data_IF_641957105288
#
_entry.id   IF_641957105288
#
_cell.length_a   1.000
_cell.length_b   1.000
_cell.length_c   1.000
_cell.angle_alpha   90.00
_cell.angle_beta   90.00
_cell.angle_gamma   90.00
#
_symmetry.space_group_name_H-M   'P 1'
#
loop_
_entity.id
_entity.type
_entity.pdbx_description
1 polymer ?
#
# COMPACT_ATOMS: atom_id res chain seq x y z
N UNK A 1 15.22 -24.33 10.98
CA UNK A 1 14.03 -23.70 10.95
C UNK A 1 14.01 -23.29 9.43
N UNK A 2 12.22 -23.43 9.13
CA UNK A 2 11.90 -23.06 7.66
C UNK A 2 12.14 -22.13 6.98
N UNK A 3 12.84 -21.96 5.10
CA UNK A 3 13.47 -20.34 5.11
C UNK A 3 12.15 -19.20 4.69
N UNK A 4 12.13 -18.70 6.09
CA UNK A 4 11.22 -17.65 6.16
C UNK A 4 11.50 -16.51 5.12
N UNK A 5 12.91 -16.65 4.67
CA UNK A 5 12.95 -15.86 3.43
C UNK A 5 11.66 -16.59 1.87
N UNK A 6 11.21 -17.58 1.89
CA UNK A 6 10.33 -18.38 0.85
C UNK A 6 9.31 -17.41 0.77
N UNK A 7 8.41 -17.44 2.59
CA UNK A 7 7.20 -16.56 2.46
C UNK A 7 7.58 -14.75 1.82
N UNK A 8 8.51 -14.73 2.10
CA UNK A 8 9.15 -12.74 1.92
C UNK A 8 9.30 -12.99 0.13
N UNK A 9 9.49 -13.68 -0.71
CA UNK A 9 10.03 -13.58 -1.94
C UNK A 9 8.38 -13.75 -2.20
N UNK A 10 7.53 -14.80 -1.72
CA UNK A 10 5.81 -15.39 -2.10
C UNK A 10 4.97 -13.99 -1.97
N UNK A 11 5.36 -13.21 -1.04
CA UNK A 11 4.68 -11.65 -0.42
C UNK A 11 5.44 -10.86 -1.40
N UNK A 12 6.27 -10.33 -1.81
CA UNK A 12 6.70 -9.60 -3.40
C UNK A 12 6.36 -10.12 -4.95
N UNK A 13 6.04 -11.14 -4.76
CA UNK A 13 5.50 -11.84 -6.08
C UNK A 13 4.34 -11.59 -6.48
N UNK A 14 3.48 -11.44 -4.96
CA UNK A 14 1.81 -10.95 -4.65
C UNK A 14 1.95 -9.65 -5.02
N UNK A 15 2.79 -8.84 -4.21
CA UNK A 15 2.52 -7.67 -5.06
C UNK A 15 3.07 -7.15 -6.29
N UNK A 16 3.72 -7.76 -6.43
CA UNK A 16 3.91 -7.85 -8.87
C UNK A 16 2.98 -7.99 -9.36
N UNK A 17 2.22 -9.06 -9.21
CA UNK A 17 1.18 -9.71 -9.33
C UNK A 17 0.09 -8.78 -9.20
N UNK A 18 -0.47 -8.38 -7.93
CA UNK A 18 -1.29 -7.24 -8.19
C UNK A 18 -1.12 -5.73 -8.79
N UNK A 19 0.49 -5.53 -9.18
CA UNK A 19 0.41 -4.43 -10.11
C UNK A 19 0.34 -4.26 -11.77
N UNK A 20 0.35 -5.66 -11.94
CA UNK A 20 -0.21 -6.84 -12.90
C UNK A 20 -1.83 -6.29 -13.16
N UNK A 21 -2.42 -7.17 -12.23
CA UNK A 21 -4.08 -6.53 -12.25
C UNK A 21 -4.30 -5.27 -12.42
N UNK A 22 -4.02 -4.45 -11.54
CA UNK A 22 -3.95 -2.67 -11.46
C UNK A 22 -4.20 -2.63 -13.13
N UNK A 23 -2.75 -2.84 -13.50
CA UNK A 23 -2.90 -2.24 -15.28
C UNK A 23 -3.69 -3.11 -15.52
N UNK A 24 -4.15 -4.02 -15.67
CA UNK A 24 -5.13 -4.73 -16.74
C UNK A 24 -6.94 -3.65 -16.09
N UNK A 25 -7.07 -3.52 -15.02
CA UNK A 25 -8.04 -2.91 -14.80
C UNK A 25 -8.19 -1.31 -15.16
N UNK A 26 -7.00 -0.74 -15.44
CA UNK A 26 -6.92 0.80 -16.00
C UNK A 26 -6.90 0.16 -17.26
N UNK A 27 -6.06 -0.23 -17.82
CA UNK A 27 -6.42 -0.69 -19.65
C UNK A 27 -7.83 -1.09 -20.22
N UNK A 28 -8.46 -2.02 -18.94
CA UNK A 28 -10.42 -2.06 -19.24
C UNK A 28 -10.88 -0.34 -19.65
N UNK A 29 -10.59 -0.17 -18.26
CA UNK A 29 -11.11 1.51 -18.33
C UNK A 29 -10.88 2.38 -19.27
N UNK A 30 -9.65 2.48 -19.60
CA UNK A 30 -9.04 3.62 -20.93
C UNK A 30 -9.97 2.70 -22.21
N UNK A 31 -9.81 1.60 -22.71
CA UNK A 31 -10.52 1.33 -23.41
C UNK A 31 -11.59 1.75 -23.68
N UNK A 32 -13.39 1.61 -22.48
CA UNK A 32 -14.18 1.84 -22.30
C UNK A 32 -14.01 3.48 -22.95
N UNK A 33 -14.09 4.05 -21.92
CA UNK A 33 -13.64 5.25 -22.05
C UNK A 33 -13.72 6.03 -23.40
N UNK A 34 -12.42 5.54 -24.00
CA UNK A 34 -11.53 6.31 -25.27
C UNK A 34 -12.83 5.45 -26.34
N UNK A 35 -13.65 4.60 -26.38
CA UNK A 35 -15.14 4.37 -26.80
C UNK A 35 -15.93 5.51 -26.85
N UNK A 36 -16.01 5.53 -25.49
CA UNK A 36 -16.94 6.07 -25.55
C UNK A 36 -16.92 8.25 -25.89
N UNK A 37 -15.84 7.97 -25.52
CA UNK A 37 -15.22 9.85 -25.93
C UNK A 37 -15.53 9.84 -27.34
N UNK A 38 -15.59 8.80 -28.53
CA UNK A 38 -15.38 9.15 -29.54
C UNK A 38 -17.32 10.12 -29.95
N UNK A 39 -17.73 10.34 -29.16
CA UNK A 39 -19.15 10.81 -29.31
C UNK A 39 -19.66 11.65 -28.56
N UNK A 40 -18.29 12.46 -27.84
CA UNK A 40 -18.15 14.00 -27.10
C UNK A 40 -17.87 15.11 -28.29
N UNK A 41 -18.35 15.59 -28.19
CA UNK A 41 -18.62 16.86 -29.46
C UNK A 41 -17.84 18.20 -28.81
N UNK A 42 -16.91 18.74 -29.34
CA UNK A 42 -16.36 20.03 -28.99
C UNK A 42 -17.28 21.15 -29.54
N UNK A 43 -18.40 22.25 -28.11
CA UNK A 43 -19.14 23.22 -28.85
C UNK A 43 -18.61 24.74 -28.22
N UNK A 44 -18.38 25.50 -28.94
CA UNK A 44 -17.73 27.04 -28.39
C UNK A 44 -17.65 27.61 -27.14
N UNK A 45 -18.74 27.35 -26.29
CA UNK A 45 -18.99 27.78 -25.54
C UNK A 45 -20.18 27.46 -24.40
N UNK A 46 -19.86 26.52 -24.08
CA UNK A 46 -20.56 25.64 -22.85
C UNK A 46 -19.98 25.28 -21.74
N UNK A 47 -20.22 25.01 -20.54
CA UNK A 47 -19.76 23.76 -19.94
C UNK A 47 -19.17 22.58 -20.66
N UNK A 48 -18.05 21.84 -20.40
CA UNK A 48 -17.70 20.68 -20.97
C UNK A 48 -18.75 19.11 -21.72
N UNK A 49 -19.70 19.17 -20.24
CA UNK A 49 -20.89 18.61 -20.47
C UNK A 49 -22.35 18.74 -20.76
N UNK A 50 -22.27 20.40 -21.10
CA UNK A 50 -24.04 20.44 -21.08
C UNK A 50 -24.55 20.24 -22.12
N UNK A 51 -23.74 19.78 -23.74
CA UNK A 51 -24.24 18.71 -24.72
C UNK A 51 -23.66 17.39 -24.86
N UNK A 52 -22.97 17.03 -24.12
CA UNK A 52 -22.71 15.36 -24.01
C UNK A 52 -22.87 15.05 -22.73
N UNK A 53 -24.10 15.28 -21.85
CA UNK A 53 -24.38 14.67 -20.86
C UNK A 53 -24.66 13.08 -21.37
N UNK A 54 -24.92 12.57 -21.94
CA UNK A 54 -25.34 10.80 -22.44
C UNK A 54 -23.68 10.51 -22.31
N UNK A 55 -22.53 11.14 -22.73
CA UNK A 55 -21.53 10.90 -22.80
C UNK A 55 -20.82 10.87 -21.43
N UNK A 56 -21.26 11.49 -20.71
CA UNK A 56 -20.69 11.86 -19.03
C UNK A 56 -21.43 11.17 -18.10
N UNK A 57 -22.54 10.81 -18.54
CA UNK A 57 -23.19 9.67 -17.69
C UNK A 57 -22.47 8.65 -17.92
N UNK A 58 -22.42 7.94 -19.30
CA UNK A 58 -21.86 6.62 -19.50
C UNK A 58 -20.02 6.79 -18.93
N UNK A 59 -19.35 7.19 -18.86
CA UNK A 59 -18.09 7.68 -18.30
C UNK A 59 -18.12 7.88 -16.68
N UNK A 60 -19.39 8.10 -16.07
CA UNK A 60 -19.32 8.39 -14.82
C UNK A 60 -20.04 6.65 -14.44
N UNK A 61 -20.29 6.26 -15.22
CA UNK A 61 -20.55 4.80 -14.78
C UNK A 61 -19.13 3.51 -14.94
N UNK A 62 -18.81 4.00 -16.45
CA UNK A 62 -17.17 3.49 -15.74
C UNK A 62 -16.66 3.96 -15.08
N UNK A 63 -16.55 5.17 -14.36
CA UNK A 63 -15.97 5.72 -13.12
C UNK A 63 -16.25 4.83 -11.99
N UNK A 64 -17.87 4.32 -11.78
CA UNK A 64 -18.04 3.79 -10.98
C UNK A 64 -17.61 2.27 -10.60
N UNK A 65 -17.31 1.63 -11.94
CA UNK A 65 -16.89 0.52 -12.76
C UNK A 65 -15.46 0.48 -12.13
N UNK A 66 -14.68 1.24 -12.39
CA UNK A 66 -13.34 1.32 -11.75
C UNK A 66 -13.24 1.69 -10.20
N UNK A 67 -14.08 2.13 -9.83
CA UNK A 67 -13.63 1.95 -7.86
C UNK A 67 -14.22 0.84 -7.93
N UNK A 68 -15.04 -0.35 -8.38
CA UNK A 68 -15.44 -0.74 -7.77
C UNK A 68 -14.37 -2.17 -8.16
N UNK A 69 -14.05 -2.52 -9.11
CA UNK A 69 -12.53 -2.96 -9.46
C UNK A 69 -11.65 -2.90 -8.77
N UNK A 70 -11.25 -1.78 -8.50
CA UNK A 70 -10.39 -1.16 -7.58
C UNK A 70 -10.44 -1.70 -6.01
N UNK A 71 -11.46 -1.56 -5.53
CA UNK A 71 -12.05 -1.81 -4.02
C UNK A 71 -11.80 -3.77 -3.50
N UNK A 72 -12.45 -4.16 -5.18
CA UNK A 72 -12.09 -5.81 -4.78
C UNK A 72 -10.98 -6.13 -5.11
N UNK A 73 -10.56 -5.93 -6.33
CA UNK A 73 -8.64 -5.54 -5.90
C UNK A 73 -7.68 -5.87 -4.63
N UNK A 74 -7.83 -4.47 -4.02
CA UNK A 74 -7.19 -4.35 -2.56
C UNK A 74 -7.75 -5.38 -1.87
N UNK A 75 -9.00 -5.51 -1.47
CA UNK A 75 -9.58 -6.44 -0.66
C UNK A 75 -8.90 -7.65 -1.02
N UNK A 76 -9.14 -7.84 -1.96
CA UNK A 76 -8.81 -9.55 -2.62
C UNK A 76 -7.41 -9.67 -2.11
N UNK A 77 -6.40 -8.89 -2.28
CA UNK A 77 -4.67 -9.51 -2.03
C UNK A 77 -4.78 -8.51 -0.87
N UNK A 78 -5.03 -7.80 -0.03
CA UNK A 78 -5.19 -8.04 1.41
C UNK A 78 -5.65 -9.26 2.21
N UNK A 79 -6.98 -9.79 1.65
CA UNK A 79 -7.37 -10.39 2.45
C UNK A 79 -6.62 -12.15 2.18
N UNK A 80 -5.87 -12.53 0.89
CA UNK A 80 -4.91 -13.15 0.69
C UNK A 80 -3.54 -12.83 1.18
N UNK A 81 -3.07 -11.51 1.40
CA UNK A 81 -1.74 -11.30 2.61
C UNK A 81 -1.86 -11.49 3.77
N UNK A 82 -3.33 -11.23 4.34
CA UNK A 82 -3.76 -11.90 5.84
C UNK A 82 -3.40 -13.84 6.10
N UNK A 83 -4.03 -14.54 4.97
CA UNK A 83 -4.29 -15.80 4.93
C UNK A 83 -2.56 -16.22 4.90
N UNK A 84 -1.86 -15.82 4.21
CA UNK A 84 -0.20 -16.00 4.05
C UNK A 84 0.74 -15.88 4.96
N UNK A 85 0.19 -14.90 5.63
CA UNK A 85 1.25 -14.73 7.06
C UNK A 85 0.89 -15.34 8.38
N UNK A 86 -0.64 -15.94 8.63
CA UNK A 86 -0.92 -17.01 8.92
C UNK A 86 -0.07 -17.81 8.84
N UNK A 87 -0.16 -18.91 7.44
CA UNK A 87 0.22 -20.13 6.78
C UNK A 87 2.02 -19.94 7.34
N UNK A 88 2.50 -18.90 7.19
CA UNK A 88 4.03 -18.23 7.36
C UNK A 88 4.10 -18.42 8.56
N UNK A 89 3.22 -18.06 9.60
CA UNK A 89 3.30 -18.11 11.13
C UNK A 89 3.14 -19.81 11.87
N UNK A 90 2.04 -20.19 10.80
CA UNK A 90 2.12 -21.69 11.37
C UNK A 90 2.91 -22.87 10.89
N UNK A 91 3.19 -22.34 9.53
CA UNK A 91 5.21 -22.57 9.18
C UNK A 91 6.10 -22.60 10.41
N UNK A 92 6.69 -21.48 10.99
CA UNK A 92 7.00 -21.27 12.09
C UNK A 92 7.30 -22.05 13.18
N UNK A 93 5.64 -21.68 13.59
CA UNK A 93 5.48 -22.68 14.71
C UNK A 93 5.67 -23.79 15.00
N UNK A 94 5.55 -24.59 13.46
CA UNK A 94 5.51 -26.13 13.61
C UNK A 94 6.91 -26.34 13.36
N UNK A 95 7.58 -25.76 12.34
CA UNK A 95 9.85 -25.40 12.76
C UNK A 95 10.05 -25.61 14.21
N UNK A 96 9.23 -24.50 14.96
CA UNK A 96 9.73 -24.35 16.27
C UNK A 96 9.45 -25.65 17.09
N UNK A 97 8.22 -26.07 17.14
CA UNK A 97 7.95 -27.21 18.13
C UNK A 97 7.90 -28.39 17.90
N UNK A 98 8.37 -28.69 16.62
CA UNK A 98 8.73 -30.19 15.89
C UNK A 98 9.38 -31.64 17.03
N UNK A 99 10.09 -31.00 17.49
CA UNK A 99 10.76 -32.07 18.46
C UNK A 99 10.39 -31.85 20.07
N UNK A 100 9.50 -30.80 20.59
CA UNK A 100 8.95 -30.75 22.01
C UNK A 100 7.73 -31.35 22.02
N UNK A 101 7.76 -32.17 23.30
CA UNK A 101 6.25 -32.58 24.12
C UNK A 101 5.48 -31.55 24.58
N UNK A 102 4.43 -30.90 23.69
CA UNK A 102 3.82 -30.11 24.18
C UNK A 102 2.25 -30.34 24.63
N UNK A 103 1.85 -30.23 25.26
CA UNK A 103 0.68 -30.30 25.62
C UNK A 103 -0.51 -29.92 24.62
N UNK A 104 -1.93 -30.71 23.88
CA UNK A 104 -2.44 -30.27 23.37
C UNK A 104 -3.00 -29.01 23.31
N UNK A 105 -3.52 -28.52 24.83
CA UNK A 105 -3.58 -27.45 25.09
C UNK A 105 -2.96 -25.54 24.42
N UNK A 106 -1.56 -26.17 24.94
CA UNK A 106 -0.58 -25.25 24.51
C UNK A 106 -0.27 -25.61 22.88
N UNK A 107 -0.53 -26.49 22.44
CA UNK A 107 -0.53 -26.23 20.90
C UNK A 107 -1.10 -25.47 20.42
N UNK A 108 -2.77 -25.88 20.53
CA UNK A 108 -4.25 -25.16 20.36
C UNK A 108 -4.26 -23.42 20.13
N UNK A 109 -3.40 -23.01 21.24
CA UNK A 109 -2.94 -21.91 21.68
C UNK A 109 -1.56 -21.10 20.42
N UNK A 110 -1.21 -21.37 20.48
CA UNK A 110 0.61 -21.11 19.02
C UNK A 110 -0.44 -21.07 18.01
N UNK A 111 -1.70 -21.76 17.54
CA UNK A 111 -1.96 -21.61 16.21
C UNK A 111 -3.25 -20.74 16.28
N UNK A 112 -3.39 -20.29 17.27
CA UNK A 112 -4.35 -18.90 17.39
C UNK A 112 -4.71 -18.08 16.41
N UNK A 113 -5.88 -17.30 15.42
CA UNK A 113 -5.92 -16.63 14.91
C UNK A 113 -7.11 -15.34 15.17
N UNK A 114 -6.32 -14.34 14.50
CA UNK A 114 -7.63 -13.10 15.04
C UNK A 114 -8.16 -12.76 13.53
N UNK A 115 -9.14 -13.45 13.11
CA UNK A 115 -10.52 -12.85 12.17
C UNK A 115 -10.92 -11.53 12.32
N UNK A 116 -10.80 -11.07 13.82
CA UNK A 116 -11.22 -9.46 14.08
C UNK A 116 -10.37 -8.85 13.50
N UNK A 117 -9.14 -8.99 14.02
CA UNK A 117 -8.06 -8.12 13.22
C UNK A 117 -8.23 -7.75 11.65
N UNK A 118 -8.58 -8.83 10.56
CA UNK A 118 -8.99 -8.20 9.64
C UNK A 118 -9.59 -7.40 9.36
N UNK A 119 -11.21 -7.81 9.79
CA UNK A 119 -12.77 -7.13 9.42
C UNK A 119 -12.19 -5.72 10.18
N UNK A 120 -11.27 -5.62 11.34
CA UNK A 120 -10.60 -4.15 11.60
C UNK A 120 -9.72 -3.43 10.79
N UNK A 121 -9.12 -4.05 9.85
CA UNK A 121 -7.93 -3.58 9.65
C UNK A 121 -8.71 -3.11 7.80
N UNK A 122 -9.69 -3.79 7.37
CA UNK A 122 -10.38 -3.47 6.46
C UNK A 122 -11.71 -2.06 6.78
N UNK A 123 -11.92 -2.16 7.62
CA UNK A 123 -12.54 -0.79 7.98
C UNK A 123 -11.91 0.55 8.88
N UNK A 124 -10.46 0.43 8.73
CA UNK A 124 -9.58 1.24 9.47
C UNK A 124 -9.73 2.36 8.55
N UNK A 125 -9.72 3.65 9.21
CA UNK A 125 -9.54 4.99 8.71
C UNK A 125 -7.85 5.25 8.97
N UNK A 126 -7.17 5.52 7.84
CA UNK A 126 -6.02 6.30 7.65
C UNK A 126 -5.95 7.56 7.33
N UNK A 127 -5.50 8.05 8.14
CA UNK A 127 -5.50 10.10 8.17
C UNK A 127 -7.34 10.16 7.85
N UNK A 128 -7.57 9.37 8.64
CA UNK A 128 -9.12 10.33 8.82
C UNK A 128 -10.14 9.78 7.24
N UNK A 129 -9.64 8.65 6.40
CA UNK A 129 -10.16 8.29 5.53
C UNK A 129 -10.13 6.56 5.41
N UNK A 130 -11.07 6.09 4.94
CA UNK A 130 -11.66 4.63 4.44
C UNK A 130 -10.75 4.93 3.38
N UNK A 131 -10.69 3.08 3.09
CA UNK A 131 -9.80 2.40 1.59
C UNK A 131 -11.32 3.44 0.31
N UNK A 132 -12.40 2.72 0.79
CA UNK A 132 -13.19 3.40 -0.23
C UNK A 132 -13.53 4.88 -0.59
N UNK A 133 -13.25 5.63 0.61
CA UNK A 133 -13.19 6.84 -0.08
C UNK A 133 -11.92 7.38 -0.59
N UNK A 134 -10.74 6.77 -0.38
CA UNK A 134 -8.99 6.94 -0.67
C UNK A 134 -9.41 6.34 -2.36
N UNK A 135 -10.04 5.48 -2.81
CA UNK A 135 -10.50 4.84 -4.11
C UNK A 135 -10.78 5.70 -4.89
N UNK A 136 -12.37 6.21 -4.27
CA UNK A 136 -12.69 7.03 -5.02
C UNK A 136 -12.29 8.27 -5.65
N UNK A 137 -10.91 8.76 -4.60
CA UNK A 137 -10.12 9.94 -5.05
C UNK A 137 -9.24 9.70 -6.06
N UNK A 138 -8.74 8.37 -5.99
CA UNK A 138 -8.22 7.97 -7.41
C UNK A 138 -9.29 7.93 -8.54
N UNK A 139 -10.22 7.36 -8.63
CA UNK A 139 -11.24 8.08 -9.71
C UNK A 139 -11.47 8.74 -9.66
N UNK A 140 -11.84 10.16 -9.32
CA UNK A 140 -12.08 11.37 -9.36
C UNK A 140 -10.61 12.17 -10.28
N UNK A 141 -9.33 11.61 -9.71
CA UNK A 141 -8.14 12.05 -10.43
C UNK A 141 -8.35 11.42 -11.76
N UNK A 142 -8.63 10.31 -11.88
CA UNK A 142 -9.00 9.82 -13.49
C UNK A 142 -9.85 10.43 -13.93
N UNK A 143 -10.78 10.91 -13.99
CA UNK A 143 -12.20 12.29 -14.36
C UNK A 143 -11.38 13.23 -14.82
N UNK A 144 -10.60 13.98 -13.87
CA UNK A 144 -10.04 15.38 -13.50
C UNK A 144 -8.96 15.31 -15.00
N UNK A 145 -8.40 14.29 -15.05
CA UNK A 145 -7.53 14.18 -16.29
C UNK A 145 -8.10 13.81 -17.82
N UNK A 146 -9.57 13.39 -17.60
CA UNK A 146 -10.29 12.77 -18.85
C UNK A 146 -11.08 14.31 -19.18
N UNK A 147 -11.18 15.22 -18.44
CA UNK A 147 -11.58 16.15 -18.64
C UNK A 147 -10.15 17.42 -19.47
N UNK A 148 -9.17 17.51 -18.64
CA UNK A 148 -8.47 18.17 -18.77
C UNK A 148 -7.69 17.70 -20.60
N UNK A 149 -8.10 16.29 -20.68
CA UNK A 149 -8.07 15.74 -22.24
C UNK A 149 -8.75 16.56 -23.38
N UNK A 150 -10.00 16.70 -22.89
CA UNK A 150 -11.37 16.90 -23.47
C UNK A 150 -10.82 19.06 -24.01
N UNK A 151 -10.78 19.37 -22.70
CA UNK A 151 -10.85 20.74 -22.72
C UNK A 151 -9.43 20.74 -24.00
N UNK A 152 -8.31 19.99 -24.02
CA UNK A 152 -7.26 20.45 -24.89
C UNK A 152 -7.99 20.77 -26.76
N UNK A 153 -9.09 20.06 -26.49
CA UNK A 153 -9.45 19.93 -27.98
C UNK A 153 -9.01 18.94 -28.84
N UNK A 154 -7.92 17.87 -28.22
CA UNK A 154 -7.23 17.00 -28.96
C UNK A 154 -7.87 15.72 -28.78
N UNK A 155 -9.16 15.62 -28.74
CA UNK A 155 -9.91 14.44 -29.29
C UNK A 155 -11.34 14.51 -30.15
N UNK A 156 -11.41 15.76 -30.85
CA UNK A 156 -12.31 15.87 -32.02
C UNK A 156 -12.00 15.31 -32.86
N UNK A 157 -12.93 14.55 -33.64
CA UNK A 157 -12.26 13.67 -35.04
C UNK A 157 -11.62 13.01 -34.98
N UNK A 158 -11.08 12.45 -33.94
CA UNK A 158 -10.09 11.16 -33.27
C UNK A 158 -11.03 9.52 -33.23
N UNK A 159 -10.19 8.60 -33.60
CA UNK A 159 -10.64 7.04 -33.18
C UNK A 159 -10.55 6.85 -32.16
N UNK A 160 -11.54 5.70 -31.78
CA UNK A 160 -11.66 5.44 -30.03
C UNK A 160 -10.03 4.95 -30.15
N UNK A 161 -8.98 4.36 -31.02
CA UNK A 161 -8.00 3.71 -30.20
C UNK A 161 -6.97 5.33 -30.43
N UNK A 162 -6.94 5.86 -30.61
CA UNK A 162 -5.94 7.09 -30.49
C UNK A 162 -6.44 7.82 -29.36
N UNK A 163 -7.76 8.19 -28.82
CA UNK A 163 -8.30 8.38 -27.58
C UNK A 163 -7.97 7.52 -26.68
N UNK A 164 -8.07 6.52 -26.68
CA UNK A 164 -7.07 5.49 -25.64
C UNK A 164 -5.97 5.45 -25.33
N UNK A 165 -5.23 5.51 -26.11
CA UNK A 165 -3.62 5.85 -26.40
C UNK A 165 -3.26 6.64 -25.47
N UNK A 166 -4.14 8.20 -25.60
CA UNK A 166 -3.67 9.08 -25.04
C UNK A 166 -4.32 9.56 -23.95
N UNK A 167 -5.53 9.12 -23.35
CA UNK A 167 -6.31 8.52 -21.69
C UNK A 167 -5.08 7.75 -20.88
N UNK A 168 -4.57 6.65 -21.56
CA UNK A 168 -3.36 5.59 -20.99
C UNK A 168 -2.21 6.39 -20.68
N UNK A 169 -2.04 7.24 -21.34
CA UNK A 169 -0.58 7.79 -20.75
C UNK A 169 -1.25 9.17 -20.21
N UNK A 170 -2.54 10.15 -19.97
CA UNK A 170 -2.69 10.64 -18.84
C UNK A 170 -3.01 10.21 -17.85
N UNK A 171 -3.20 8.68 -17.27
CA UNK A 171 -3.19 8.15 -15.82
C UNK A 171 -2.40 7.68 -15.82
N UNK A 172 -0.95 7.49 -16.51
CA UNK A 172 0.24 6.69 -16.34
C UNK A 172 1.15 7.71 -16.25
N UNK A 173 1.23 8.88 -17.02
CA UNK A 173 2.64 9.99 -16.92
C UNK A 173 1.62 10.91 -17.95
N UNK A 174 0.71 11.71 -16.44
CA UNK A 174 0.31 13.18 -17.16
C UNK A 174 1.09 14.34 -17.43
N UNK A 175 2.34 14.31 -17.10
CA UNK A 175 3.73 15.13 -17.23
C UNK A 175 4.44 14.84 -18.62
N UNK A 176 4.13 14.18 -19.54
CA UNK A 176 4.31 13.75 -20.62
C UNK A 176 3.92 14.58 -21.93
N UNK A 177 4.67 14.32 -23.34
CA UNK A 177 4.95 15.40 -24.16
C UNK A 177 3.42 15.98 -24.39
N UNK A 178 1.61 15.24 -24.50
CA UNK A 178 1.13 15.15 -24.99
C UNK A 178 -0.14 16.22 -24.46
N UNK A 179 0.30 16.58 -22.96
CA UNK A 179 -0.37 18.12 -22.45
C UNK A 179 -0.28 19.37 -23.21
N UNK A 180 0.65 19.22 -24.27
CA UNK A 180 0.90 20.45 -25.00
C UNK A 180 0.71 20.57 -26.12
N UNK A 181 -0.50 22.05 -25.68
CA UNK A 181 -0.88 22.78 -27.15
C UNK A 181 0.29 23.65 -27.67
N UNK A 182 -0.19 24.33 -28.90
CA UNK A 182 0.89 25.67 -29.35
C UNK A 182 0.30 26.62 -29.03
N UNK A 183 1.06 27.28 -28.35
CA UNK A 183 0.39 28.89 -28.54
C UNK A 183 0.68 29.72 -29.66
N UNK A 184 0.51 31.10 -29.78
CA UNK A 184 0.27 31.62 -30.24
C UNK A 184 1.95 31.79 -31.20
N UNK A 185 3.07 32.07 -30.73
CA UNK A 185 4.74 31.45 -30.84
C UNK A 185 4.69 30.49 -31.80
N UNK A 186 3.51 28.91 -31.42
CA UNK A 186 3.88 27.86 -32.14
C UNK A 186 4.97 27.43 -30.96
N UNK A 187 5.39 27.44 -30.02
CA UNK A 187 5.72 26.77 -28.87
C UNK A 187 4.70 25.87 -28.00
N UNK A 188 5.36 24.95 -27.74
CA UNK A 188 4.49 24.07 -27.28
C UNK A 188 4.46 23.85 -25.77
N UNK A 189 2.76 24.18 -25.01
CA UNK A 189 3.00 24.43 -23.40
C UNK A 189 2.03 23.79 -23.23
N UNK A 190 2.19 23.56 -21.77
CA UNK A 190 0.65 22.87 -21.33
C UNK A 190 -0.28 23.45 -21.17
N UNK A 191 -1.88 22.51 -21.26
CA UNK A 191 -3.02 23.23 -21.21
C UNK A 191 -2.99 24.25 -19.81
N UNK A 192 -3.96 25.50 -20.41
CA UNK A 192 -4.10 26.50 -18.59
C UNK A 192 -4.34 24.96 -17.28
N UNK A 193 -5.57 24.02 -17.71
CA UNK A 193 -5.51 23.51 -16.62
C UNK A 193 -4.81 22.37 -16.30
N UNK A 194 -3.78 21.76 -17.12
CA UNK A 194 -2.87 20.74 -16.66
C UNK A 194 -1.72 21.63 -15.76
N UNK A 195 -1.44 23.08 -16.23
CA UNK A 195 -0.49 24.04 -15.58
C UNK A 195 -1.04 23.73 -14.14
N UNK A 196 -2.11 24.55 -13.91
CA UNK A 196 -2.98 24.66 -12.45
C UNK A 196 -3.07 23.34 -11.60
N UNK A 197 -2.92 21.90 -12.22
CA UNK A 197 -3.10 20.76 -11.65
C UNK A 197 -1.97 21.09 -11.07
N UNK A 198 -2.16 20.98 -9.59
CA UNK A 198 -1.22 20.39 -8.39
C UNK A 198 -2.32 19.62 -7.32
N UNK A 199 -2.37 18.01 -7.16
CA UNK A 199 -2.88 17.53 -6.32
C UNK A 199 -2.40 17.53 -4.83
N UNK A 200 -1.43 18.27 -3.99
CA UNK A 200 -0.87 18.56 -2.89
C UNK A 200 0.52 17.72 -3.17
N UNK A 201 0.83 17.65 -1.37
CA UNK A 201 1.85 17.17 -1.19
C UNK A 201 1.61 15.75 -1.21
N UNK A 202 2.66 14.55 -1.56
CA UNK A 202 3.04 13.30 -1.49
C UNK A 202 1.38 12.55 -2.38
N UNK A 203 0.53 13.47 -3.44
CA UNK A 203 -0.39 12.81 -4.28
C UNK A 203 0.75 12.52 -5.43
N UNK A 204 0.40 11.35 -6.57
CA UNK A 204 0.87 11.41 -8.07
C UNK A 204 -0.79 12.44 -8.55
N UNK A 205 0.04 13.32 -9.35
CA UNK A 205 -1.08 13.53 -10.87
C UNK A 205 -1.39 12.16 -11.22
N UNK A 206 -0.77 11.46 -11.46
CA UNK A 206 -1.05 10.11 -12.11
C UNK A 206 -2.20 9.29 -10.90
N UNK A 207 -3.23 8.97 -11.73
CA UNK A 207 -4.48 7.90 -10.67
C UNK A 207 -4.23 6.91 -10.58
N UNK A 208 -3.23 6.63 -11.92
CA UNK A 208 -2.34 5.03 -11.60
C UNK A 208 -1.58 4.90 -10.70
N UNK A 209 -0.50 5.63 -10.81
CA UNK A 209 0.29 5.75 -9.92
C UNK A 209 -0.13 5.61 -8.16
N UNK A 210 -0.96 6.73 -8.24
CA UNK A 210 -1.94 6.57 -6.94
C UNK A 210 -2.86 5.24 -6.44
N UNK A 211 -3.20 4.92 -7.26
CA UNK A 211 -3.96 3.34 -6.99
C UNK A 211 -2.55 2.08 -7.10
N UNK A 212 -1.89 2.37 -7.83
CA UNK A 212 -0.42 1.42 -7.10
C UNK A 212 -0.11 1.72 -6.07
N UNK A 213 0.01 2.39 -5.62
CA UNK A 213 0.72 2.99 -4.27
C UNK A 213 -0.09 2.49 -2.73
N UNK A 214 -1.93 3.00 -3.33
CA UNK A 214 -2.52 2.82 -2.44
C UNK A 214 -2.57 1.00 -1.89
N UNK A 215 -2.63 0.64 -3.32
CA UNK A 215 -2.95 -1.14 -3.36
C UNK A 215 -1.68 -1.71 -3.14
N UNK A 216 -0.47 -1.70 -2.94
CA UNK A 216 0.34 -2.42 -2.80
C UNK A 216 0.98 -1.91 -1.37
N UNK A 217 0.90 -0.68 -0.72
CA UNK A 217 1.13 -0.40 0.55
C UNK A 217 0.04 -1.18 1.33
N UNK A 218 -1.27 -0.53 1.28
CA UNK A 218 -2.51 -1.69 1.94
C UNK A 218 -2.11 -3.22 2.09
N UNK A 219 -1.58 -4.37 1.13
CA UNK A 219 -1.37 -5.23 0.78
C UNK A 219 -0.50 -5.79 1.87
N UNK A 220 1.24 -4.51 1.95
CA UNK A 220 1.66 -4.99 2.72
C UNK A 220 1.45 -4.93 3.91
N UNK A 221 0.94 -3.49 4.14
CA UNK A 221 0.61 -3.35 5.79
C UNK A 221 0.06 -4.42 6.59
N UNK A 222 -0.91 -5.50 5.68
CA UNK A 222 -1.74 -6.58 6.21
C UNK A 222 -0.92 -7.56 7.15
N UNK A 223 0.06 -7.76 5.55
CA UNK A 223 1.13 -8.74 5.75
C UNK A 223 2.00 -8.79 7.02
N UNK A 224 2.36 -7.08 7.19
CA UNK A 224 2.94 -6.74 8.45
C UNK A 224 2.18 -6.93 9.61
N UNK A 225 1.26 -6.12 9.33
CA UNK A 225 0.38 -6.12 10.81
C UNK A 225 -0.12 -7.90 11.54
N UNK A 226 -0.34 -8.51 10.76
CA UNK A 226 -0.78 -9.85 10.68
C UNK A 226 1.07 -11.03 11.53
N UNK A 227 1.99 -10.92 10.91
CA UNK A 227 3.10 -10.71 11.21
C UNK A 227 2.95 -10.63 13.29
N UNK A 228 3.14 -9.04 13.20
CA UNK A 228 3.20 -8.38 14.37
C UNK A 228 2.37 -8.81 15.63
N UNK A 229 1.03 -9.05 14.97
CA UNK A 229 -0.40 -9.58 16.19
C UNK A 229 0.25 -11.18 16.56
N UNK A 230 0.89 -12.03 15.63
CA UNK A 230 1.09 -13.56 15.81
C UNK A 230 1.98 -13.79 16.43
N UNK A 231 3.51 -12.89 16.34
CA UNK A 231 4.08 -12.68 16.78
C UNK A 231 4.24 -12.18 18.55
N UNK A 232 3.47 -11.16 18.44
CA UNK A 232 3.04 -10.48 20.01
C UNK A 232 2.39 -11.43 20.94
N UNK A 233 2.15 -12.54 20.46
CA UNK A 233 1.32 -13.86 21.06
C UNK A 233 2.07 -14.53 21.26
N UNK A 234 2.90 -15.05 20.28
CA UNK A 234 3.92 -16.62 20.48
C UNK A 234 4.87 -16.70 21.58
N UNK A 235 4.65 -16.73 22.48
CA UNK A 235 5.85 -16.71 24.18
C UNK A 235 7.04 -17.33 23.37
N UNK A 236 7.14 -17.92 22.59
CA UNK A 236 8.68 -18.11 22.07
C UNK A 236 9.37 -16.89 21.45
N UNK A 237 8.43 -15.92 20.90
CA UNK A 237 9.09 -14.58 19.95
C UNK A 237 9.46 -13.98 21.03
N UNK A 238 11.14 -13.55 21.33
CA UNK A 238 11.39 -12.24 22.31
C UNK A 238 11.47 -11.56 21.48
N UNK A 239 11.57 -10.88 20.04
CA UNK A 239 11.62 -9.72 19.25
C UNK A 239 11.46 -9.99 17.79
N UNK A 240 11.63 -9.14 16.58
CA UNK A 240 12.15 -9.35 15.40
C UNK A 240 13.18 -8.62 15.10
N UNK A 241 13.77 -8.82 13.85
CA UNK A 241 14.84 -8.04 13.23
C UNK A 241 13.96 -7.18 12.13
N UNK A 242 14.11 -6.06 11.72
CA UNK A 242 13.80 -5.32 10.62
C UNK A 242 15.14 -5.13 9.59
N UNK A 243 15.02 -5.39 8.74
CA UNK A 243 16.02 -5.41 7.24
C UNK A 243 15.53 -5.06 6.03
N UNK A 244 16.62 -4.42 5.30
CA UNK A 244 16.71 -4.25 4.11
C UNK A 244 16.11 -5.66 3.19
N UNK A 245 15.11 -5.35 2.24
CA UNK A 245 14.81 -6.60 1.37
C UNK A 245 16.32 -6.61 0.62
N UNK A 246 16.87 -7.58 -0.12
CA UNK A 246 17.61 -7.85 -1.06
C UNK A 246 17.67 -7.22 -2.44
N UNK A 247 16.39 -7.28 -3.04
CA UNK A 247 16.07 -6.27 -3.75
C UNK A 247 16.31 -5.11 -4.07
N UNK A 248 16.11 -4.36 -3.12
CA UNK A 248 16.10 -2.95 -2.56
C UNK A 248 16.78 -1.88 -3.71
N UNK A 249 16.17 -0.92 -4.03
CA UNK A 249 16.95 -0.05 -5.28
C UNK A 249 17.48 1.13 -4.34
N UNK A 250 18.64 1.16 -4.27
CA UNK A 250 19.61 2.11 -3.78
C UNK A 250 19.44 2.68 -1.86
N UNK A 251 20.24 3.63 -1.61
CA UNK A 251 20.31 4.20 -0.33
C UNK A 251 18.47 4.59 -0.09
N UNK A 252 18.31 4.49 0.92
CA UNK A 252 16.75 5.01 1.18
C UNK A 252 16.91 4.95 3.03
N UNK A 253 17.46 6.49 3.03
CA UNK A 253 17.69 6.70 4.52
C UNK A 253 16.46 6.62 5.77
N UNK A 254 15.26 6.78 5.37
CA UNK A 254 14.07 6.13 6.27
C UNK A 254 14.51 4.50 6.63
N UNK A 255 14.88 3.84 5.80
CA UNK A 255 14.79 2.88 5.94
C UNK A 255 16.35 1.83 6.05
N UNK A 256 17.66 2.97 6.12
CA UNK A 256 18.64 2.41 5.97
C UNK A 256 18.97 2.83 8.13
N UNK A 257 18.04 3.87 8.52
CA UNK A 257 17.59 4.09 9.76
C UNK A 257 17.00 3.19 11.02
N UNK A 258 16.35 2.83 10.12
CA UNK A 258 15.47 2.10 10.54
C UNK A 258 15.52 0.59 10.74
N UNK A 259 16.60 -0.62 10.48
CA UNK A 259 17.59 -1.47 10.43
C UNK A 259 18.06 -1.97 11.46
N UNK A 260 17.50 -2.80 12.38
CA UNK A 260 17.96 -3.36 13.72
C UNK A 260 16.85 -4.05 14.42
N UNK A 261 16.68 -4.39 15.40
CA UNK A 261 16.35 -5.43 16.29
C UNK A 261 15.04 -4.72 16.89
N UNK A 262 13.75 -4.72 17.24
CA UNK A 262 12.68 -4.35 17.57
C UNK A 262 11.58 -5.25 18.83
N UNK A 263 11.33 -4.77 19.87
CA UNK A 263 10.51 -5.28 20.54
C UNK A 263 9.08 -5.97 19.77
N UNK A 264 8.57 -6.83 20.55
CA UNK A 264 7.42 -7.45 19.25
C UNK A 264 6.17 -6.32 19.58
N UNK A 265 6.16 -5.51 20.48
CA UNK A 265 5.28 -4.34 21.23
C UNK A 265 5.53 -3.24 20.08
N UNK A 266 6.47 -3.28 19.32
CA UNK A 266 6.63 -2.13 17.93
C UNK A 266 5.82 -2.35 17.46
N UNK A 267 4.96 -1.66 16.53
CA UNK A 267 4.25 -2.30 14.94
C UNK A 267 4.67 -1.67 13.64
N UNK A 268 5.28 -2.92 13.33
CA UNK A 268 6.34 -2.51 11.97
C UNK A 268 5.36 -2.76 10.44
N UNK A 269 4.39 -1.74 10.40
CA UNK A 269 4.05 -1.87 8.75
C UNK A 269 5.05 -1.65 7.51
N UNK A 270 6.29 -1.26 8.03
CA UNK A 270 6.47 -0.73 6.67
C UNK A 270 6.87 0.86 7.05
N UNK A 271 8.18 1.21 6.42
CA UNK A 271 9.00 3.10 7.01
C UNK A 271 8.20 3.59 6.16
N UNK A 272 7.41 3.32 4.88
CA UNK A 272 7.27 3.95 3.90
C UNK A 272 5.98 3.29 3.04
N UNK A 273 5.12 4.39 1.91
CA UNK A 273 4.69 3.70 0.92
C UNK A 273 5.56 2.98 -0.16
N UNK A 274 5.15 1.58 -0.61
CA UNK A 274 6.11 0.89 -1.18
C UNK A 274 7.13 0.16 -0.92
N UNK A 275 7.22 0.14 0.60
CA UNK A 275 8.69 -0.10 1.91
C UNK A 275 8.18 -1.70 1.77
N UNK A 276 9.51 -2.11 1.21
CA UNK A 276 9.57 -3.58 0.95
C UNK A 276 10.31 -4.43 1.92
N UNK A 277 10.98 -3.43 2.97
CA UNK A 277 11.49 -4.16 4.18
C UNK A 277 11.07 -5.51 4.56
N UNK A 278 11.30 -6.22 5.29
CA UNK A 278 10.99 -7.26 5.76
C UNK A 278 11.47 -7.35 7.29
N UNK A 279 10.61 -8.35 7.85
CA UNK A 279 11.03 -8.26 9.58
C UNK A 279 11.33 -9.95 9.61
N UNK A 280 12.13 -10.34 10.14
CA UNK A 280 11.86 -11.74 10.86
C UNK A 280 11.90 -12.20 12.49
N UNK A 281 11.30 -12.85 12.60
CA UNK A 281 10.78 -13.02 14.38
C UNK A 281 12.34 -13.37 15.17
N UNK A 282 12.76 -12.90 15.86
CA UNK A 282 14.13 -13.79 16.59
C UNK A 282 13.48 -14.73 18.05
N UNK A 283 13.96 -15.52 17.81
CA UNK A 283 12.96 -16.96 18.90
C UNK A 283 13.90 -17.04 19.90
N UNK A 284 13.66 -17.32 20.88
CA UNK A 284 14.10 -17.97 22.21
C UNK A 284 15.21 -19.34 21.74
N UNK A 285 15.61 -19.50 22.68
CA UNK A 285 15.95 -20.97 22.74
C UNK A 285 14.90 -22.07 23.64
N UNK A 286 15.08 -23.74 22.12
CA UNK A 286 13.86 -24.72 22.86
C UNK A 286 13.93 -24.91 24.24
N UNK A 287 15.16 -25.04 24.77
CA UNK A 287 15.50 -25.49 26.51
C UNK A 287 14.71 -24.83 27.45
N UNK A 288 15.13 -23.09 26.81
CA UNK A 288 14.78 -22.63 27.77
C UNK A 288 13.28 -22.01 27.59
N UNK A 289 12.50 -22.36 26.43
CA UNK A 289 10.87 -22.69 26.00
C UNK A 289 10.23 -23.83 27.04
N UNK A 290 10.90 -24.74 27.01
CA UNK A 290 10.28 -25.74 27.70
C UNK A 290 10.52 -25.42 28.97
N UNK A 291 12.01 -24.98 29.92
CA UNK A 291 11.87 -24.63 31.14
C UNK A 291 10.83 -24.06 31.51
N UNK A 292 10.68 -22.29 30.82
CA UNK A 292 10.16 -21.86 31.07
C UNK A 292 8.33 -22.23 30.98
N UNK A 293 7.36 -23.23 30.18
CA UNK A 293 6.71 -23.73 30.22
C UNK A 293 6.44 -24.88 31.31
N UNK A 294 7.46 -25.71 31.85
CA UNK A 294 7.43 -26.40 33.27
C UNK A 294 7.17 -25.14 34.37
N UNK A 295 8.07 -24.36 34.51
CA UNK A 295 8.17 -23.41 35.54
C UNK A 295 6.85 -22.42 35.74
N UNK A 296 6.05 -22.34 34.43
CA UNK A 296 4.92 -21.37 34.43
C UNK A 296 5.61 -19.85 34.88
N UNK A 297 6.71 -19.44 34.20
CA UNK A 297 7.34 -18.69 34.54
C UNK A 297 8.31 -18.44 33.15
N UNK A 298 7.83 -16.85 32.22
CA UNK A 298 8.33 -16.38 31.35
C UNK A 298 9.60 -14.97 31.86
N UNK A 299 9.80 -14.79 33.04
CA UNK A 299 10.13 -13.64 33.71
C UNK A 299 12.04 -13.66 33.15
N UNK A 300 12.32 -14.50 33.11
CA UNK A 300 14.13 -14.74 32.83
C UNK A 300 14.02 -14.75 30.95
N UNK A 301 13.53 -14.97 30.22
CA UNK A 301 13.68 -14.29 28.57
C UNK A 301 14.24 -13.41 28.59
N UNK A 302 14.96 -13.25 27.75
CA UNK A 302 15.44 -11.97 27.32
C UNK A 302 14.85 -10.94 26.23
N UNK A 303 13.98 -10.46 26.40
CA UNK A 303 13.67 -9.90 25.21
C UNK A 303 14.28 -8.63 25.12
N UNK A 304 13.86 -8.29 23.40
CA UNK A 304 14.34 -6.83 22.94
C UNK A 304 13.53 -6.12 23.28
N UNK A 305 13.89 -4.88 24.38
CA UNK A 305 13.22 -4.29 25.28
C UNK A 305 13.01 -2.49 24.61
N UNK A 306 13.76 -2.46 23.60
CA UNK A 306 13.45 -0.98 22.71
C UNK A 306 14.06 -1.43 21.71
N UNK A 307 13.68 0.23 20.73
CA UNK A 307 13.96 0.49 19.27
C UNK A 307 15.26 0.47 18.91
N UNK A 308 15.86 0.66 17.93
CA UNK A 308 17.37 0.45 17.53
C UNK A 308 18.05 2.09 17.62
N UNK A 309 18.21 2.33 18.17
CA UNK A 309 19.00 4.02 18.98
C UNK A 309 19.16 5.08 17.45
N UNK A 310 19.71 4.26 16.53
CA UNK A 310 19.69 5.09 15.01
C UNK A 310 18.74 5.46 14.70
N UNK A 311 17.68 4.23 14.51
CA UNK A 311 16.28 4.65 14.27
C UNK A 311 15.22 5.42 14.93
N UNK A 312 15.76 5.26 16.30
CA UNK A 312 14.78 6.49 17.19
C UNK A 312 15.37 7.83 17.29
N UNK A 313 16.83 8.43 16.59
CA UNK A 313 17.23 9.23 16.65
C UNK A 313 16.96 9.74 15.46
N UNK A 314 16.69 8.96 14.17
CA UNK A 314 16.69 9.80 13.26
C UNK A 314 15.09 9.94 12.91
N UNK A 315 14.04 9.23 13.61
CA UNK A 315 12.75 9.93 13.56
C UNK A 315 12.03 10.68 14.46
N UNK A 316 13.00 10.79 15.67
CA UNK A 316 12.76 12.31 16.42
C UNK A 316 13.38 13.40 15.93
N UNK A 317 14.43 12.87 14.94
CA UNK A 317 15.26 14.65 13.93
C UNK A 317 13.58 15.04 13.03
N UNK A 318 12.84 13.64 12.34
CA UNK A 318 11.95 14.02 11.57
C UNK A 318 10.40 14.54 12.40
N UNK A 319 10.64 14.53 13.77
CA UNK A 319 9.38 14.92 14.29
C UNK A 319 9.50 16.54 15.26
N UNK A 320 11.10 16.42 15.04
CA UNK A 320 11.51 17.84 15.47
C UNK A 320 11.39 18.96 14.52
N UNK A 321 11.30 18.50 13.51
CA UNK A 321 11.42 19.72 11.91
C UNK A 321 10.47 19.61 11.77
N UNK A 322 9.40 18.69 12.44
CA UNK A 322 7.94 18.77 11.56
C UNK A 322 7.31 18.20 10.32
N UNK A 323 8.11 17.15 10.05
CA UNK A 323 8.18 16.44 8.89
C UNK A 323 7.43 15.58 8.94
N UNK A 324 7.02 14.75 10.02
CA UNK A 324 6.30 13.88 10.31
C UNK A 324 5.42 14.13 11.78
N UNK A 325 4.06 13.13 12.37
CA UNK A 325 4.13 13.44 13.30
C UNK A 325 3.82 11.90 14.40
N UNK A 326 3.64 12.08 15.27
CA UNK A 326 3.62 10.81 16.06
C UNK A 326 2.41 9.99 16.08
N UNK A 327 1.36 11.05 15.34
CA UNK A 327 -0.25 11.00 15.24
C UNK A 327 -0.52 10.15 13.65
N UNK A 328 0.92 10.82 13.04
CA UNK A 328 1.17 9.90 11.66
C UNK A 328 1.38 8.28 10.94
N UNK A 329 1.13 8.22 10.02
CA UNK A 329 1.44 7.23 9.54
C UNK A 329 2.18 5.58 10.02
N UNK A 330 3.58 6.61 10.66
CA UNK A 330 5.07 6.09 10.74
C UNK A 330 5.32 5.36 12.10
N UNK A 331 4.02 6.28 13.27
CA UNK A 331 4.09 6.43 14.51
C UNK A 331 3.18 6.33 15.39
N UNK A 332 2.23 6.30 14.94
CA UNK A 332 0.55 6.03 15.45
C UNK A 332 0.81 5.18 16.43
N UNK A 333 1.19 3.46 15.83
CA UNK A 333 1.06 2.59 16.30
C UNK A 333 2.42 2.43 17.56
N UNK A 334 2.97 3.48 17.50
CA UNK A 334 4.01 3.09 17.94
C UNK A 334 4.67 4.47 19.21
N UNK A 335 4.00 5.36 19.47
CA UNK A 335 3.97 6.59 20.52
C UNK A 335 4.65 6.36 21.61
N UNK A 336 4.40 5.72 22.05
CA UNK A 336 5.14 4.85 23.38
C UNK A 336 6.40 4.88 23.45
N UNK A 337 7.09 4.71 22.25
CA UNK A 337 8.61 4.91 22.27
C UNK A 337 9.13 6.13 21.95
N UNK A 338 8.28 7.14 21.93
CA UNK A 338 8.81 8.45 21.74
C UNK A 338 8.52 9.54 22.31
N UNK A 339 7.20 9.19 23.29
CA UNK A 339 6.78 9.87 24.66
C UNK A 339 7.29 9.54 25.99
N UNK A 340 8.51 9.43 25.95
CA UNK A 340 9.15 9.94 27.52
C UNK A 340 9.94 10.90 27.84
#
# INVERSE_FOLDING_TARGET
MPDLNFHELQHIQKLLQQQGSLKFIFDDFVKKSGNLLTQWNDYPSGDLWSRNQGVQKALEEEMQNLRTKLTANIESYTTDAWNRSHLKNDELVDGFIKNLALSEVVKDGLYARNTEALKSFLKRKVDGTTLSERVWKIADGAKQNIEFYLESGLSTGRSAALISQDIRQLLQDPDRRFHRIRNAAGKLVPSQPMKDYKPGTGVYRSSYKNALRLAATNTNEMYRATDNERWNKLPFVTGYRVSRATNNYGPCPICDAMVGDYPKTYVFLGNHPFCICKATPILMNEDAFIDSLVDDDFSNVKYVEDIPANGRKYLQGLIDDKKISVDGYLLKGNKGFFEK
#
